data_IF_416594044166
#
_entry.id   IF_416594044166
#
_cell.length_a   1.000
_cell.length_b   1.000
_cell.length_c   1.000
_cell.angle_alpha   90.00
_cell.angle_beta   90.00
_cell.angle_gamma   90.00
#
_symmetry.space_group_name_H-M   'P 1'
#
loop_
_entity.id
_entity.type
_entity.pdbx_description
1 polymer ?
#
# COMPACT_ATOMS: atom_id res chain seq x y z
N UNK A 1 -49.15 19.52 -20.97
CA UNK A 1 -48.25 18.34 -20.54
C UNK A 1 -46.78 18.73 -21.13
N UNK A 2 -45.89 19.17 -20.15
CA UNK A 2 -44.60 19.39 -20.96
C UNK A 2 -43.32 19.54 -19.51
N UNK A 3 -44.05 19.52 -18.72
CA UNK A 3 -43.66 19.65 -17.02
C UNK A 3 -42.40 18.49 -16.63
N UNK A 4 -42.91 17.19 -16.93
CA UNK A 4 -41.87 16.46 -16.34
C UNK A 4 -40.88 15.29 -17.09
N UNK A 5 -40.29 16.42 -18.31
CA UNK A 5 -38.88 15.65 -18.72
C UNK A 5 -38.05 16.78 -18.55
N UNK A 6 -37.91 18.13 -17.85
CA UNK A 6 -36.94 19.07 -17.43
C UNK A 6 -36.34 18.10 -15.77
N UNK A 7 -37.46 17.82 -14.82
CA UNK A 7 -37.63 17.44 -13.82
C UNK A 7 -36.69 15.86 -13.57
N UNK A 8 -37.00 15.33 -15.07
CA UNK A 8 -36.50 13.60 -15.21
C UNK A 8 -34.83 14.22 -15.87
N UNK A 9 -34.47 14.82 -16.13
CA UNK A 9 -33.09 15.23 -16.89
C UNK A 9 -32.47 15.89 -15.78
N UNK A 10 -32.98 16.85 -14.62
CA UNK A 10 -32.26 17.76 -13.61
C UNK A 10 -32.00 15.97 -12.70
N UNK A 11 -32.80 14.96 -12.10
CA UNK A 11 -32.39 14.46 -11.01
C UNK A 11 -31.06 13.21 -11.84
N UNK A 12 -31.42 12.71 -13.51
CA UNK A 12 -30.48 12.47 -13.84
C UNK A 12 -29.19 12.97 -13.57
N UNK A 13 -29.14 13.95 -14.01
CA UNK A 13 -27.55 14.90 -13.52
C UNK A 13 -27.31 14.58 -11.97
N UNK A 14 -27.96 15.02 -11.48
CA UNK A 14 -27.90 14.69 -9.87
C UNK A 14 -27.65 13.47 -9.57
N UNK A 15 -27.83 12.32 -9.81
CA UNK A 15 -27.62 10.62 -9.88
C UNK A 15 -26.53 10.61 -10.19
N UNK A 16 -26.29 11.13 -11.76
CA UNK A 16 -24.99 10.79 -12.10
C UNK A 16 -23.24 11.56 -11.26
N UNK A 17 -23.62 12.63 -10.67
CA UNK A 17 -22.65 13.38 -9.82
C UNK A 17 -22.30 12.75 -8.51
N UNK A 18 -23.11 12.36 -7.73
CA UNK A 18 -23.38 11.41 -6.62
C UNK A 18 -22.85 10.15 -6.85
N UNK A 19 -23.17 9.46 -8.05
CA UNK A 19 -22.91 8.29 -8.41
C UNK A 19 -20.48 8.34 -8.83
N UNK A 20 -20.51 9.69 -9.64
CA UNK A 20 -19.24 10.07 -9.84
C UNK A 20 -18.22 9.79 -8.60
N UNK A 21 -18.88 10.99 -7.75
CA UNK A 21 -18.37 11.68 -6.82
C UNK A 21 -18.04 10.05 -5.68
N UNK A 22 -18.95 9.30 -5.82
CA UNK A 22 -18.83 7.26 -4.56
C UNK A 22 -17.61 7.33 -5.44
N UNK A 23 -17.54 6.94 -7.14
CA UNK A 23 -16.69 6.20 -7.48
C UNK A 23 -15.10 6.68 -7.54
N UNK A 24 -15.16 8.02 -7.44
CA UNK A 24 -13.92 9.03 -7.64
C UNK A 24 -13.44 8.38 -5.68
N UNK A 25 -14.08 8.08 -4.69
CA UNK A 25 -13.95 8.07 -3.35
C UNK A 25 -13.28 6.82 -3.56
N UNK A 26 -14.12 5.71 -4.19
CA UNK A 26 -13.54 4.42 -4.09
C UNK A 26 -11.98 4.38 -4.84
N UNK A 27 -11.75 4.62 -5.75
CA UNK A 27 -10.78 4.99 -6.39
C UNK A 27 -9.56 5.49 -5.73
N UNK A 28 -10.15 6.56 -5.21
CA UNK A 28 -9.20 7.39 -3.96
C UNK A 28 -8.76 6.07 -2.80
N UNK A 29 -9.38 5.55 -2.71
CA UNK A 29 -9.41 4.70 -1.16
C UNK A 29 -8.37 3.39 -2.23
N UNK A 30 -8.42 2.78 -3.19
CA UNK A 30 -7.54 2.24 -3.98
C UNK A 30 -6.53 2.44 -4.30
N UNK A 31 -6.14 3.91 -4.17
CA UNK A 31 -4.80 4.71 -4.01
C UNK A 31 -3.93 4.56 -2.64
N UNK A 32 -5.29 4.36 -1.71
CA UNK A 32 -3.96 5.14 -0.79
C UNK A 32 -3.40 3.45 -0.09
N UNK A 33 -1.67 4.38 0.17
CA UNK A 33 -0.27 3.58 0.47
C UNK A 33 -0.51 2.94 1.25
N UNK A 34 -0.04 1.50 1.36
CA UNK A 34 0.08 0.53 2.13
C UNK A 34 1.21 0.81 3.27
N UNK A 35 2.01 1.73 2.90
CA UNK A 35 2.79 1.63 3.84
C UNK A 35 2.77 3.60 4.03
N UNK A 36 2.32 3.97 5.42
CA UNK A 36 2.58 5.56 5.89
C UNK A 36 3.40 5.72 7.17
N UNK A 37 3.77 6.81 6.92
CA UNK A 37 4.47 7.50 8.00
C UNK A 37 4.10 8.17 9.32
N UNK A 38 4.02 7.98 10.37
CA UNK A 38 3.18 8.47 11.28
C UNK A 38 4.58 8.79 12.81
N UNK A 39 4.45 10.34 13.19
CA UNK A 39 5.31 10.20 14.06
C UNK A 39 6.45 9.34 14.79
N UNK A 40 7.15 8.92 13.22
CA UNK A 40 8.75 8.45 13.66
C UNK A 40 8.41 7.17 13.06
N UNK A 41 6.90 6.71 12.97
CA UNK A 41 6.71 5.01 12.84
C UNK A 41 6.21 4.82 11.39
N UNK A 42 7.00 3.87 11.01
CA UNK A 42 6.01 3.18 10.00
C UNK A 42 5.34 2.08 9.90
N UNK A 43 4.12 2.66 9.03
CA UNK A 43 3.12 1.93 9.41
C UNK A 43 2.55 1.23 8.36
N UNK A 44 2.28 -0.20 8.77
CA UNK A 44 2.50 -1.72 7.62
C UNK A 44 1.21 -2.09 7.19
N UNK A 45 0.31 -1.93 6.60
CA UNK A 45 -1.31 -2.49 6.70
C UNK A 45 -0.94 -3.76 5.70
N UNK A 46 -0.68 -4.65 6.50
CA UNK A 46 -0.56 -6.12 6.18
C UNK A 46 -1.51 -7.29 6.85
N UNK A 47 -2.42 -6.83 7.74
CA UNK A 47 -3.97 -7.42 8.12
C UNK A 47 -4.84 -6.46 8.56
N UNK A 48 -5.88 -7.47 8.10
CA UNK A 48 -7.63 -6.53 8.59
C UNK A 48 -7.80 -6.00 9.72
N UNK A 49 -8.01 -5.08 9.74
CA UNK A 49 -8.14 -4.05 11.13
C UNK A 49 -6.90 -3.19 11.47
N UNK A 50 -6.22 -3.49 12.17
CA UNK A 50 -4.97 -2.27 11.74
C UNK A 50 -3.84 -2.63 11.38
N UNK A 51 -3.21 -1.49 11.50
CA UNK A 51 -1.64 -1.49 10.56
C UNK A 51 -0.51 -1.91 11.38
N UNK A 52 0.52 -2.65 11.37
CA UNK A 52 1.24 -3.01 12.03
C UNK A 52 2.68 -1.76 12.36
N UNK A 53 2.72 -1.14 13.16
CA UNK A 53 3.40 -0.16 13.77
C UNK A 53 4.87 -0.46 14.18
N UNK A 54 5.98 0.14 13.26
CA UNK A 54 7.13 -0.18 13.63
C UNK A 54 8.09 0.87 13.68
N UNK A 55 8.88 1.17 14.59
CA UNK A 55 9.69 2.30 14.68
C UNK A 55 10.46 2.66 13.14
N UNK A 56 10.75 4.03 12.72
CA UNK A 56 11.30 4.38 12.12
C UNK A 56 12.88 4.23 11.37
N UNK A 57 13.60 3.62 12.86
CA UNK A 57 15.15 3.52 13.52
C UNK A 57 14.97 1.54 13.17
N UNK A 58 13.97 0.87 12.78
CA UNK A 58 14.05 -0.19 12.62
C UNK A 58 13.83 -0.64 11.38
N UNK A 59 13.39 0.11 10.16
CA UNK A 59 13.03 0.00 9.12
C UNK A 59 14.73 0.68 8.47
N UNK A 60 15.27 -0.71 8.11
CA UNK A 60 16.75 -0.03 7.27
C UNK A 60 16.52 0.82 5.42
N UNK A 61 15.67 -0.20 4.46
CA UNK A 61 15.47 0.25 3.62
C UNK A 61 14.68 -0.04 2.82
N UNK A 62 13.70 0.33 2.00
CA UNK A 62 12.95 0.13 0.49
C UNK A 62 13.70 -1.04 -0.70
N UNK A 63 12.92 -1.92 -1.51
CA UNK A 63 13.80 -2.34 -2.33
C UNK A 63 12.52 -2.60 -3.41
N UNK A 64 12.84 -2.97 -4.74
CA UNK A 64 11.85 -3.99 -5.18
C UNK A 64 12.30 -5.59 -5.37
N UNK A 65 11.48 -6.58 -5.01
CA UNK A 65 12.03 -8.00 -5.27
C UNK A 65 11.02 -8.54 -6.34
N UNK A 66 11.23 -9.82 -6.87
CA UNK A 66 10.00 -10.66 -7.87
C UNK A 66 10.04 -11.33 -6.87
N UNK A 67 8.49 -11.72 -6.86
CA UNK A 67 8.28 -12.91 -6.01
C UNK A 67 6.99 -14.02 -7.29
N UNK A 68 6.84 -14.91 -7.25
CA UNK A 68 6.00 -16.14 -7.86
C UNK A 68 4.66 -15.11 -7.83
N UNK A 69 4.07 -14.91 -8.95
CA UNK A 69 2.10 -14.61 -8.99
C UNK A 69 1.58 -15.86 -8.51
N UNK A 70 1.02 -15.78 -7.44
CA UNK A 70 -0.29 -17.26 -7.09
C UNK A 70 -0.96 -16.59 -7.99
N UNK A 71 -1.20 -16.34 -8.94
CA UNK A 71 -2.58 -16.08 -9.90
C UNK A 71 -3.60 -17.62 -10.24
N UNK A 72 -4.24 -17.96 -10.01
CA UNK A 72 -5.14 -19.61 -10.75
C UNK A 72 -5.82 -18.89 -11.95
N UNK A 73 -4.28 -19.33 -13.42
CA UNK A 73 -4.98 -19.33 -14.12
C UNK A 73 -3.61 -20.28 -15.10
N UNK A 74 -4.33 -21.00 -15.58
CA UNK A 74 -3.67 -21.85 -16.45
C UNK A 74 -2.60 -21.63 -17.65
N UNK A 75 -1.88 -20.65 -17.67
CA UNK A 75 -0.61 -21.13 -18.78
C UNK A 75 0.84 -21.04 -18.38
N UNK A 76 1.77 -21.94 -18.55
CA UNK A 76 3.18 -21.74 -18.71
C UNK A 76 3.77 -20.70 -18.72
N UNK A 77 3.59 -19.19 -18.17
CA UNK A 77 4.12 -17.90 -17.76
C UNK A 77 3.58 -17.61 -16.65
N UNK A 78 4.86 -17.87 -16.07
CA UNK A 78 5.32 -17.76 -14.53
C UNK A 78 5.30 -15.69 -14.49
N UNK A 79 4.18 -15.28 -14.39
CA UNK A 79 3.76 -14.04 -14.63
C UNK A 79 4.47 -13.24 -13.04
N UNK A 80 5.89 -12.67 -12.91
CA UNK A 80 6.52 -11.97 -12.35
C UNK A 80 6.29 -11.18 -11.62
N UNK A 81 5.34 -11.18 -10.42
CA UNK A 81 5.00 -9.89 -9.86
C UNK A 81 5.92 -9.21 -8.84
N UNK A 82 6.19 -8.03 -9.38
CA UNK A 82 7.25 -6.71 -8.49
C UNK A 82 6.87 -6.68 -7.02
N UNK A 83 7.68 -7.39 -6.63
CA UNK A 83 6.83 -7.01 -5.00
C UNK A 83 7.65 -6.12 -4.49
N UNK A 84 6.88 -5.42 -3.54
CA UNK A 84 7.88 -4.40 -2.18
C UNK A 84 8.15 -5.06 -1.39
N UNK A 85 9.75 -4.88 -1.01
CA UNK A 85 10.28 -5.45 0.14
C UNK A 85 10.97 -4.44 1.07
N UNK A 86 10.44 -4.34 2.34
CA UNK A 86 10.65 -3.55 3.20
C UNK A 86 11.97 -4.65 4.33
N UNK A 87 13.54 -4.19 4.24
CA UNK A 87 14.17 -5.00 4.97
C UNK A 87 14.19 -3.71 6.33
N UNK A 88 13.89 -4.61 7.65
CA UNK A 88 14.00 -4.24 9.04
C UNK A 88 15.87 -4.81 9.88
N UNK A 89 16.29 -3.96 11.08
CA UNK A 89 17.24 -4.70 11.66
C UNK A 89 17.15 -5.88 12.13
N UNK A 90 18.14 -6.14 11.94
CA UNK A 90 18.71 -7.61 12.96
C UNK A 90 19.24 -7.38 14.23
N UNK A 91 19.07 -5.96 14.76
CA UNK A 91 18.98 -5.50 16.16
C UNK A 91 18.18 -5.78 16.87
N UNK A 92 16.54 -5.91 16.37
CA UNK A 92 15.46 -5.57 17.16
C UNK A 92 14.69 -7.02 16.61
N UNK A 93 15.13 -8.02 17.12
CA UNK A 93 14.34 -9.39 17.22
C UNK A 93 13.17 -9.78 17.02
N UNK A 94 12.29 -8.99 17.96
CA UNK A 94 10.72 -8.62 17.87
C UNK A 94 9.83 -8.31 16.65
N UNK A 95 10.57 -7.99 15.67
CA UNK A 95 10.58 -7.50 14.45
C UNK A 95 11.06 -8.29 13.31
N UNK A 96 11.41 -9.81 13.66
CA UNK A 96 11.87 -10.57 12.66
C UNK A 96 10.78 -11.60 12.23
N UNK A 97 9.58 -11.50 13.14
CA UNK A 97 8.21 -12.60 12.50
C UNK A 97 7.26 -12.00 13.12
N UNK A 98 6.27 -11.60 11.70
CA UNK A 98 5.36 -11.10 12.77
C UNK A 98 3.80 -11.69 11.55
N UNK A 99 2.63 -12.21 12.21
CA UNK A 99 1.77 -12.78 11.19
C UNK A 99 0.72 -11.88 10.40
N UNK A 100 1.10 -11.91 9.42
CA UNK A 100 0.36 -11.23 8.39
C UNK A 100 -0.36 -11.95 7.58
N UNK A 101 -1.43 -11.25 6.91
CA UNK A 101 -2.63 -11.86 6.50
C UNK A 101 -1.14 -11.87 4.56
N UNK A 102 -1.40 -13.50 4.42
CA UNK A 102 -0.32 -14.41 3.31
C UNK A 102 -1.02 -13.28 1.77
N UNK A 103 -1.81 -13.33 2.06
CA UNK A 103 -2.63 -12.96 0.17
C UNK A 103 -2.07 -11.30 0.22
N UNK A 104 -1.81 -10.39 0.96
CA UNK A 104 -1.24 -8.67 1.28
C UNK A 104 0.28 -9.70 1.34
N UNK A 105 0.98 -10.45 1.73
CA UNK A 105 2.47 -10.21 1.44
C UNK A 105 2.69 -11.41 3.17
N UNK A 106 4.95 -11.50 3.19
CA UNK A 106 5.14 -12.12 4.31
C UNK A 106 5.97 -10.95 4.96
N UNK A 107 5.93 -11.65 5.98
CA UNK A 107 6.58 -11.06 7.45
C UNK A 107 7.92 -11.87 8.19
N UNK A 108 9.11 -12.10 7.66
CA UNK A 108 9.89 -13.67 8.27
C UNK A 108 11.21 -12.67 8.29
N UNK A 109 12.17 -13.18 9.07
CA UNK A 109 13.71 -13.00 8.92
C UNK A 109 13.80 -11.42 8.60
N UNK A 110 12.99 -10.61 9.13
CA UNK A 110 13.37 -9.23 9.08
C UNK A 110 13.19 -8.57 7.28
N UNK A 111 12.76 -9.47 7.03
CA UNK A 111 12.41 -8.67 5.54
C UNK A 111 10.84 -9.14 5.54
N UNK A 112 9.80 -8.07 5.72
CA UNK A 112 8.24 -8.01 4.83
C UNK A 112 8.55 -7.60 3.06
N UNK A 113 8.07 -8.75 2.76
CA UNK A 113 7.72 -8.68 1.18
C UNK A 113 6.28 -8.33 0.84
N UNK A 114 5.69 -7.36 0.77
CA UNK A 114 4.52 -7.14 0.14
C UNK A 114 4.39 -7.01 -1.42
N UNK A 115 3.27 -7.84 -1.92
CA UNK A 115 2.97 -8.23 -2.78
C UNK A 115 2.55 -7.26 -3.81
N UNK A 116 2.96 -6.51 -4.84
CA UNK A 116 2.76 -5.50 -5.43
C UNK A 116 1.48 -5.30 -6.57
N UNK A 117 0.57 -6.69 -6.67
CA UNK A 117 -1.07 -6.82 -7.61
C UNK A 117 -1.83 -5.78 -6.09
N UNK A 118 -0.95 -5.48 -4.92
CA UNK A 118 -2.15 -4.16 -4.08
C UNK A 118 -1.29 -3.07 -3.91
N UNK A 119 -0.28 -2.83 -4.44
CA UNK A 119 0.06 -1.53 -3.86
C UNK A 119 -0.25 -0.44 -5.07
N UNK A 120 0.17 0.74 -5.29
CA UNK A 120 0.42 1.24 -5.96
C UNK A 120 1.44 1.02 -7.03
N UNK A 121 1.62 1.52 -8.63
CA UNK A 121 3.00 1.38 -9.21
C UNK A 121 4.29 0.87 -8.79
N UNK A 122 4.83 -0.15 -8.39
CA UNK A 122 6.03 -0.33 -7.99
C UNK A 122 7.13 0.24 -8.92
N UNK A 123 7.04 1.06 -9.02
CA UNK A 123 8.33 1.92 -10.22
C UNK A 123 9.57 2.19 -8.99
N UNK A 124 10.90 1.94 -10.07
CA UNK A 124 11.58 2.80 -9.44
C UNK A 124 11.82 4.31 -8.58
N UNK A 125 10.90 5.15 -9.22
CA UNK A 125 10.69 6.38 -7.92
C UNK A 125 9.73 5.96 -7.50
N UNK A 126 9.00 5.11 -7.38
CA UNK A 126 8.14 5.11 -5.55
C UNK A 126 9.06 4.47 -5.11
N UNK A 127 9.91 3.55 -5.14
CA UNK A 127 11.51 3.55 -4.37
C UNK A 127 11.53 4.61 -4.04
N UNK A 128 12.53 5.13 -4.66
CA UNK A 128 13.20 6.17 -4.41
C UNK A 128 12.91 7.18 -3.27
N UNK A 129 11.07 7.76 -3.56
CA UNK A 129 10.42 8.57 -2.92
C UNK A 129 10.34 7.87 -1.30
N UNK A 130 10.10 6.16 -1.54
CA UNK A 130 9.74 5.62 -0.14
C UNK A 130 11.38 5.83 1.02
N UNK A 131 12.17 5.85 0.02
CA UNK A 131 13.19 5.41 0.65
C UNK A 131 13.99 6.51 1.10
N UNK A 132 13.51 8.30 0.75
CA UNK A 132 13.74 9.23 0.71
C UNK A 132 12.97 9.86 2.12
N UNK A 133 11.43 9.30 1.88
CA UNK A 133 11.19 9.67 2.85
C UNK A 133 11.18 9.12 4.49
N UNK A 134 11.97 7.75 4.22
CA UNK A 134 12.04 6.82 5.57
C UNK A 134 13.93 7.67 5.94
N UNK A 135 14.32 7.98 5.68
CA UNK A 135 15.75 9.06 5.69
C UNK A 135 15.58 10.84 6.51
N UNK A 136 14.48 11.43 5.59
CA UNK A 136 13.61 12.66 5.94
C UNK A 136 13.27 12.44 8.02
N UNK A 137 12.23 11.19 8.01
CA UNK A 137 11.67 11.34 9.00
C UNK A 137 12.59 10.64 10.45
N UNK A 138 13.99 9.78 9.75
CA UNK A 138 14.65 9.18 10.74
C UNK A 138 15.48 10.28 10.95
N UNK A 139 16.02 11.27 10.32
CA UNK A 139 16.83 12.54 10.86
C UNK A 139 15.91 13.33 11.71
N UNK A 140 14.63 13.85 11.48
CA UNK A 140 13.68 14.14 12.23
C UNK A 140 13.51 13.64 13.76
N UNK A 141 13.58 12.26 14.00
CA UNK A 141 13.96 11.66 15.33
C UNK A 141 15.09 11.77 15.90
N UNK A 142 16.32 12.07 15.30
CA UNK A 142 17.44 12.28 15.49
C UNK A 142 17.92 13.38 16.47
N UNK A 143 17.52 14.39 15.66
CA UNK A 143 17.60 15.89 16.11
C UNK A 143 16.64 16.25 17.40
N UNK A 144 15.74 15.45 17.89
CA UNK A 144 14.42 15.98 18.72
C UNK A 144 14.85 15.18 20.25
#
# INVERSE_FOLDING_TARGET
MSDGSSLTWGLGIVCLAVAGLLLAGLAYQWIQPRITYRNGQVLFFLKAGGPIVVPVQVVEAFFLGQGPAELPVSNDNQTKTVNLIARLSQRHPQWLCRDVKQALGEWSEGYITIRGIWCEPLTSETIRRLNHRLHEVLQEQSEG
#
